data_IF_512531040812
#
_entry.id   IF_512531040812
#
_cell.length_a   1.000
_cell.length_b   1.000
_cell.length_c   1.000
_cell.angle_alpha   90.00
_cell.angle_beta   90.00
_cell.angle_gamma   90.00
#
_symmetry.space_group_name_H-M   'P 1'
#
loop_
_entity.id
_entity.type
_entity.pdbx_description
1 polymer ?
#
# COMPACT_ATOMS: atom_id res chain seq x y z
N UNK A 1 30.29 16.22 -11.08
CA UNK A 1 29.12 16.74 -10.76
C UNK A 1 28.85 15.83 -9.87
N UNK A 2 27.82 15.75 -8.90
CA UNK A 2 27.70 14.42 -8.38
C UNK A 2 26.45 14.70 -8.63
N UNK A 3 25.58 13.25 -8.72
CA UNK A 3 23.84 13.31 -9.33
C UNK A 3 23.65 13.46 -7.84
N UNK A 4 22.50 14.49 -8.13
CA UNK A 4 21.33 14.33 -6.71
C UNK A 4 20.56 13.17 -6.04
N UNK A 5 21.12 13.05 -5.04
CA UNK A 5 20.31 11.84 -4.38
C UNK A 5 18.67 12.08 -4.54
N UNK A 6 18.16 10.96 -5.10
CA UNK A 6 16.43 10.74 -5.37
C UNK A 6 15.85 11.12 -3.13
N UNK A 7 15.09 11.88 -3.30
CA UNK A 7 14.71 11.85 -1.91
C UNK A 7 13.55 10.99 -1.71
N UNK A 8 13.56 9.77 -0.59
CA UNK A 8 12.78 8.64 -0.61
C UNK A 8 11.07 8.99 0.06
N UNK A 9 10.21 9.08 0.09
CA UNK A 9 8.89 9.07 0.52
C UNK A 9 8.55 7.79 0.85
N UNK A 10 8.29 7.80 2.15
CA UNK A 10 7.44 6.73 3.30
C UNK A 10 6.25 6.75 3.71
N UNK A 11 5.72 6.01 3.53
CA UNK A 11 4.35 5.78 3.99
C UNK A 11 4.36 4.78 4.85
N UNK A 12 3.72 4.71 6.39
CA UNK A 12 3.59 3.84 7.33
C UNK A 12 2.68 4.65 7.95
N UNK A 13 1.91 2.95 8.77
CA UNK A 13 0.60 3.85 9.79
C UNK A 13 1.38 4.05 10.96
N UNK A 14 0.87 5.24 11.89
CA UNK A 14 1.22 5.44 13.25
C UNK A 14 1.11 3.88 14.13
N UNK A 15 0.32 3.34 14.43
CA UNK A 15 0.02 2.13 15.16
C UNK A 15 0.90 0.99 14.21
N UNK A 16 1.50 0.99 13.09
CA UNK A 16 2.14 -0.30 12.93
C UNK A 16 1.42 -1.59 12.28
N UNK A 17 0.17 -1.02 11.93
CA UNK A 17 -1.01 -1.95 11.61
C UNK A 17 -0.91 -2.34 9.84
N UNK A 18 -0.98 -3.35 9.67
CA UNK A 18 -0.72 -3.92 7.91
C UNK A 18 -2.45 -2.82 7.65
N UNK A 19 -1.84 -2.44 6.33
CA UNK A 19 -2.66 -2.00 5.52
C UNK A 19 -2.65 -2.03 3.96
N UNK A 20 -3.80 -1.83 3.61
CA UNK A 20 -3.56 -2.01 1.99
C UNK A 20 -3.71 -0.94 1.31
N UNK A 21 -2.96 -0.80 -0.15
CA UNK A 21 -3.43 0.52 -0.79
C UNK A 21 -3.88 0.24 -2.21
N UNK A 22 -5.28 1.18 -2.67
CA UNK A 22 -5.82 0.53 -3.48
C UNK A 22 -5.51 1.84 -4.97
N UNK A 23 -5.34 2.72 -4.54
CA UNK A 23 -5.64 3.78 -5.29
C UNK A 23 -4.31 5.01 -5.26
N UNK A 24 -3.79 5.68 -6.07
CA UNK A 24 -3.06 6.68 -5.94
C UNK A 24 -3.92 8.16 -6.95
N UNK A 25 -3.70 9.65 -6.84
CA UNK A 25 -3.65 10.28 -8.02
C UNK A 25 -2.37 11.30 -7.79
N UNK A 26 -1.89 10.85 -9.46
CA UNK A 26 -0.32 11.40 -9.75
C UNK A 26 -0.58 12.15 -10.69
N UNK A 27 0.22 13.11 -10.94
CA UNK A 27 -0.02 14.44 -11.82
C UNK A 27 1.68 14.81 -12.20
N UNK A 28 1.94 15.53 -12.89
CA UNK A 28 2.95 15.95 -13.49
C UNK A 28 3.16 17.90 -12.28
N UNK A 29 4.53 17.78 -11.70
CA UNK A 29 4.37 19.17 -10.57
C UNK A 29 4.93 20.11 -12.11
N UNK A 30 5.77 20.35 -13.07
CA UNK A 30 6.02 21.38 -13.82
C UNK A 30 4.55 21.09 -15.52
N UNK A 31 4.73 22.58 -15.74
CA UNK A 31 3.74 22.75 -16.86
C UNK A 31 4.27 23.27 -17.94
N UNK A 32 3.99 23.63 -18.94
CA UNK A 32 5.04 24.25 -20.27
C UNK A 32 5.60 23.18 -21.44
N UNK A 33 6.38 23.94 -21.94
CA UNK A 33 7.20 23.00 -22.98
C UNK A 33 8.72 22.06 -22.62
N UNK A 34 8.61 22.14 -21.02
CA UNK A 34 9.46 21.21 -20.35
C UNK A 34 8.66 20.44 -19.13
N UNK A 35 7.20 20.35 -19.60
CA UNK A 35 6.93 18.91 -18.87
C UNK A 35 6.57 17.93 -19.38
N UNK A 36 7.81 17.02 -19.15
CA UNK A 36 8.31 15.95 -19.55
C UNK A 36 7.22 14.49 -18.61
N UNK A 37 6.93 13.58 -19.97
CA UNK A 37 5.66 12.06 -18.99
C UNK A 37 7.33 11.80 -18.51
N UNK A 38 6.42 11.18 -17.13
CA UNK A 38 7.65 10.04 -16.27
C UNK A 38 6.92 8.69 -15.90
N UNK A 39 7.52 8.57 -14.71
CA UNK A 39 7.60 7.34 -14.18
C UNK A 39 7.56 7.65 -12.54
N UNK A 40 6.82 6.67 -11.93
CA UNK A 40 7.23 6.88 -10.65
C UNK A 40 6.82 5.25 -10.01
N UNK A 41 7.98 4.43 -9.85
CA UNK A 41 8.18 2.87 -8.94
C UNK A 41 7.66 3.14 -7.56
N UNK A 42 6.42 2.51 -6.95
CA UNK A 42 6.16 2.34 -6.02
C UNK A 42 7.10 0.66 -5.12
N UNK A 43 7.76 0.85 -4.25
CA UNK A 43 7.65 -0.57 -3.15
C UNK A 43 6.58 -0.57 -1.79
N UNK A 44 5.81 -1.70 -2.29
CA UNK A 44 5.65 -2.09 -1.02
C UNK A 44 6.02 -3.44 -0.10
N UNK A 45 6.11 -3.15 1.11
CA UNK A 45 6.85 -4.42 2.49
C UNK A 45 5.44 -4.89 2.58
N UNK A 46 5.45 -5.81 3.10
CA UNK A 46 4.44 -6.71 2.89
C UNK A 46 4.72 -6.83 4.55
N UNK A 47 3.71 -7.21 6.00
CA UNK A 47 3.73 -7.06 6.99
C UNK A 47 4.25 -8.44 7.17
N UNK A 48 5.37 -8.53 8.38
CA UNK A 48 5.95 -9.92 8.40
C UNK A 48 6.95 -10.71 6.94
N UNK A 49 6.86 -10.42 6.32
CA UNK A 49 8.09 -10.20 5.19
C UNK A 49 9.07 -8.86 4.34
N UNK A 50 10.19 -9.43 4.09
CA UNK A 50 10.93 -8.10 3.71
C UNK A 50 11.06 -8.57 2.23
N UNK A 51 10.26 -9.19 1.22
CA UNK A 51 10.07 -8.96 0.17
C UNK A 51 9.39 -7.64 -0.70
N UNK A 52 9.59 -6.81 -1.20
CA UNK A 52 8.23 -6.03 -1.58
C UNK A 52 7.73 -6.55 -2.57
N UNK A 53 6.43 -6.09 -2.93
CA UNK A 53 5.38 -5.77 -3.85
C UNK A 53 5.87 -4.97 -4.47
N UNK A 54 6.39 -4.23 -6.21
CA UNK A 54 6.84 -3.39 -6.73
C UNK A 54 5.51 -3.05 -7.80
N UNK A 55 5.33 -2.01 -8.15
CA UNK A 55 4.59 -1.48 -9.40
C UNK A 55 4.87 0.00 -9.95
N UNK A 56 4.91 -0.13 -10.74
CA UNK A 56 5.40 1.18 -11.99
C UNK A 56 3.84 1.87 -12.35
N UNK A 57 4.06 3.24 -12.48
CA UNK A 57 3.26 3.78 -13.05
C UNK A 57 3.69 4.71 -14.27
N UNK A 58 3.56 4.77 -15.63
CA UNK A 58 3.55 6.06 -16.03
C UNK A 58 2.67 6.97 -15.87
N UNK A 59 3.18 8.26 -15.62
CA UNK A 59 1.99 9.65 -15.99
C UNK A 59 2.12 10.89 -17.03
N UNK A 60 0.85 11.05 -17.65
CA UNK A 60 1.53 11.94 -18.93
C UNK A 60 0.77 13.72 -18.39
N UNK A 61 0.58 14.19 -17.26
CA UNK A 61 0.51 15.24 -16.69
C UNK A 61 -0.83 15.69 -16.52
N UNK A 62 -1.94 15.05 -16.43
CA UNK A 62 -2.85 15.59 -15.77
C UNK A 62 -3.11 14.82 -14.73
N UNK A 63 -3.46 15.20 -13.46
CA UNK A 63 -4.18 14.43 -12.67
C UNK A 63 -4.89 12.70 -12.58
N UNK A 64 -4.52 12.18 -12.98
CA UNK A 64 -4.56 10.55 -13.07
C UNK A 64 -4.79 9.90 -11.82
N UNK A 65 -5.97 8.97 -11.77
CA UNK A 65 -5.95 7.69 -10.52
C UNK A 65 -5.06 6.43 -11.12
N UNK A 66 -4.42 6.47 -10.42
CA UNK A 66 -3.43 4.57 -10.78
C UNK A 66 -4.34 3.75 -9.80
N UNK A 67 -4.06 2.50 -10.68
CA UNK A 67 -4.83 1.38 -9.71
C UNK A 67 -3.60 0.48 -9.09
N UNK A 68 -3.15 0.25 -7.94
CA UNK A 68 -2.44 -0.88 -7.16
C UNK A 68 -3.01 -2.15 -7.83
N UNK A 69 -2.28 -3.13 -7.85
CA UNK A 69 -2.27 -4.82 -8.22
C UNK A 69 -2.89 -4.99 -6.92
N UNK A 70 -3.78 -6.22 -7.29
CA UNK A 70 -4.18 -6.84 -6.13
C UNK A 70 -2.80 -7.49 -4.63
N UNK A 71 -1.72 -7.03 -5.13
CA UNK A 71 -0.92 -7.43 -4.08
C UNK A 71 -0.12 -6.49 -3.09
N UNK A 72 -0.78 -4.92 -3.37
CA UNK A 72 -0.37 -4.32 -2.65
C UNK A 72 -1.46 -4.49 -1.77
N UNK A 73 -1.44 -5.34 -0.72
CA UNK A 73 -2.67 -6.06 0.38
C UNK A 73 -1.59 -6.54 1.66
N UNK A 74 -1.87 -5.73 3.09
CA UNK A 74 -1.24 -6.19 4.19
C UNK A 74 0.22 -5.41 3.77
N UNK A 75 0.15 -4.35 3.81
CA UNK A 75 1.82 -3.84 4.12
C UNK A 75 2.11 -3.23 5.05
N UNK A 76 3.35 -3.16 5.16
CA UNK A 76 3.87 -2.27 6.76
C UNK A 76 4.24 -1.34 6.30
N UNK A 77 4.74 -1.01 4.66
CA UNK A 77 5.00 0.53 4.11
C UNK A 77 4.91 0.76 3.05
N UNK A 78 4.72 1.76 2.48
CA UNK A 78 4.57 2.14 1.04
C UNK A 78 5.56 2.97 0.61
N UNK A 79 6.78 2.88 -0.43
CA UNK A 79 7.64 4.08 -1.07
C UNK A 79 7.72 3.84 -2.09
N UNK A 80 8.56 5.56 -2.14
CA UNK A 80 8.69 6.02 -3.77
C UNK A 80 9.44 7.06 -3.51
N UNK A 81 9.92 6.96 -5.02
CA UNK A 81 11.51 8.27 -4.45
C UNK A 81 11.48 9.70 -5.82
N UNK A 82 11.37 10.48 -4.99
CA UNK A 82 11.14 12.01 -6.26
C UNK A 82 12.73 12.29 -6.41
N UNK A 83 13.07 13.00 -7.52
CA UNK A 83 14.09 13.52 -7.90
C UNK A 83 14.17 14.61 -8.77
N UNK A 84 15.41 15.30 -9.03
CA UNK A 84 15.38 16.73 -9.62
C UNK A 84 14.77 17.12 -11.12
N UNK A 85 14.41 15.52 -11.83
CA UNK A 85 14.49 15.57 -12.78
C UNK A 85 13.03 14.88 -12.83
N UNK A 86 12.71 14.11 -11.96
CA UNK A 86 10.90 13.33 -12.04
C UNK A 86 10.38 14.23 -10.91
N UNK A 87 9.56 15.13 -10.91
CA UNK A 87 8.90 15.87 -10.36
C UNK A 87 7.64 15.55 -10.87
N UNK A 88 6.81 14.55 -9.67
CA UNK A 88 5.80 14.47 -10.36
C UNK A 88 4.60 15.09 -8.93
N UNK A 89 3.45 15.71 -8.99
CA UNK A 89 2.63 15.81 -7.55
C UNK A 89 1.72 14.08 -7.38
N UNK A 90 1.55 13.77 -6.23
CA UNK A 90 0.66 12.75 -5.65
C UNK A 90 -0.40 13.16 -4.73
N UNK A 91 -1.40 13.05 -4.52
CA UNK A 91 -3.28 13.14 -3.99
C UNK A 91 -3.63 11.60 -3.83
N UNK A 92 -4.49 11.95 -2.92
CA UNK A 92 -5.63 10.75 -2.71
C UNK A 92 -5.18 9.18 -2.85
N UNK A 93 -4.30 9.20 -2.07
CA UNK A 93 -3.73 8.18 -1.69
C UNK A 93 -5.08 7.43 -0.63
N UNK A 94 -5.65 6.08 -1.51
CA UNK A 94 -6.92 5.08 -1.00
C UNK A 94 -5.92 4.36 -0.21
N UNK A 95 -5.98 4.39 0.78
CA UNK A 95 -5.79 3.42 2.23
C UNK A 95 -6.78 2.57 3.13
N UNK A 96 -6.93 1.44 3.22
CA UNK A 96 -8.26 0.50 3.58
C UNK A 96 -7.20 -0.18 5.00
N UNK A 97 -7.57 -0.49 5.91
CA UNK A 97 -7.37 -1.41 6.93
C UNK A 97 -7.43 -2.80 6.56
N UNK A 98 -5.66 -3.21 6.79
CA UNK A 98 -5.89 -4.92 6.31
C UNK A 98 -6.50 -5.65 7.11
N UNK A 99 -8.17 -6.13 6.40
CA UNK A 99 -8.75 -7.12 6.97
C UNK A 99 -8.31 -8.32 7.60
N UNK A 100 -8.43 -8.38 8.89
CA UNK A 100 -7.97 -9.86 9.32
C UNK A 100 -8.57 -11.27 8.82
N UNK A 101 -7.39 -11.53 8.26
CA UNK A 101 -7.28 -12.75 7.24
C UNK A 101 -8.40 -14.13 8.15
N UNK A 102 -8.47 -14.75 6.76
CA UNK A 102 -9.17 -16.17 7.08
C UNK A 102 -8.74 -17.34 8.20
N UNK A 103 -7.67 -16.83 9.18
CA UNK A 103 -7.05 -17.70 9.72
C UNK A 103 -7.61 -17.00 10.90
N UNK A 104 -8.21 -15.75 11.44
CA UNK A 104 -8.81 -15.32 12.25
C UNK A 104 -9.82 -15.42 12.72
N UNK A 105 -10.86 -15.32 11.57
CA UNK A 105 -12.11 -16.14 11.56
C UNK A 105 -12.24 -17.62 11.65
N UNK A 106 -11.13 -18.17 11.77
CA UNK A 106 -11.06 -19.36 11.66
C UNK A 106 -10.72 -19.97 13.12
N UNK A 107 -9.99 -19.30 13.81
CA UNK A 107 -10.01 -19.56 15.31
C UNK A 107 -11.43 -18.58 16.04
N UNK A 108 -11.52 -17.76 15.38
CA UNK A 108 -13.40 -17.24 16.05
C UNK A 108 -13.62 -18.68 16.18
N UNK A 109 -14.12 -18.90 14.94
CA UNK A 109 -14.79 -20.08 15.23
C UNK A 109 -14.52 -21.63 15.88
N UNK A 110 -13.15 -21.61 15.43
CA UNK A 110 -12.94 -22.89 16.86
C UNK A 110 -13.20 -22.32 18.19
N UNK A 111 -13.06 -21.28 18.48
CA UNK A 111 -13.53 -20.98 20.11
C UNK A 111 -14.80 -20.83 20.21
N UNK A 112 -15.58 -20.05 19.69
CA UNK A 112 -17.29 -20.56 19.14
C UNK A 112 -17.34 -22.25 19.44
N UNK A 113 -17.38 -23.15 18.03
CA UNK A 113 -17.37 -24.25 18.36
C UNK A 113 -16.82 -25.20 19.11
N UNK A 114 -15.74 -24.66 20.26
CA UNK A 114 -15.47 -25.42 21.42
C UNK A 114 -16.21 -25.24 22.44
N UNK A 115 -16.69 -23.66 22.41
CA UNK A 115 -17.53 -23.15 23.82
C UNK A 115 -19.08 -24.05 23.79
N UNK A 116 -19.55 -24.26 22.11
CA UNK A 116 -20.90 -24.87 22.11
C UNK A 116 -20.69 -26.05 22.56
N UNK A 117 -19.65 -26.56 22.00
CA UNK A 117 -19.24 -28.22 22.23
C UNK A 117 -19.52 -28.20 24.37
N UNK A 118 -18.39 -27.73 25.10
CA UNK A 118 -18.05 -27.59 26.48
C UNK A 118 -20.57 -27.35 27.02
N UNK A 119 -20.67 -26.43 26.39
CA UNK A 119 -21.74 -26.18 26.84
C UNK A 119 -23.29 -27.54 26.13
N UNK A 120 -23.05 -28.16 25.55
CA UNK A 120 -23.81 -29.13 24.95
C UNK A 120 -23.05 -30.55 25.92
N UNK A 121 -21.98 -30.80 26.68
CA UNK A 121 -21.68 -31.70 27.35
C UNK A 121 -22.13 -31.26 29.34
N UNK A 122 -22.35 -30.18 29.15
CA UNK A 122 -23.26 -29.72 30.54
C UNK A 122 -24.43 -29.96 30.84
N UNK A 123 -24.95 -30.43 29.14
CA UNK A 123 -26.75 -30.43 29.53
C UNK A 123 -27.01 -31.72 29.27
N UNK A 124 -26.09 -32.84 28.57
CA UNK A 124 -26.18 -34.38 28.89
C UNK A 124 -25.99 -34.85 29.96
#
# INVERSE_FOLDING_TARGET
MAATALATVTLTSVDHSAFNVTSIDLAKLLKGPLALDGSVTFYGTKAGTSTPVVQKFDYTGSWTTFLFNANFTGLSSLSWTQGALSRYEFDNINVTAAVPEAQTWAMLLAGLGMLGWMARRKRA
#
